data_IF_751657926304
#
_entry.id   IF_751657926304
#
_cell.length_a   1.000
_cell.length_b   1.000
_cell.length_c   1.000
_cell.angle_alpha   90.00
_cell.angle_beta   90.00
_cell.angle_gamma   90.00
#
_symmetry.space_group_name_H-M   'P 1'
#
loop_
_entity.id
_entity.type
_entity.pdbx_description
1 polymer ?
#
# COMPACT_ATOMS: atom_id res chain seq x y z
N UNK A 1 -26.28 0.94 -1.60
CA UNK A 1 -25.23 -0.20 -1.35
C UNK A 1 -25.54 -1.58 -0.66
N UNK A 2 -26.82 -1.27 -0.19
CA UNK A 2 -27.39 -3.14 0.13
C UNK A 2 -27.72 -4.13 -0.62
N UNK A 3 -27.06 -4.20 -1.90
CA UNK A 3 -27.28 -5.03 -3.01
C UNK A 3 -25.93 -5.48 -3.78
N UNK A 4 -24.95 -4.95 -3.03
CA UNK A 4 -23.64 -5.16 -3.91
C UNK A 4 -23.69 -7.03 -3.57
N UNK A 5 -22.63 -7.24 -4.74
CA UNK A 5 -22.76 -8.98 -4.88
C UNK A 5 -21.13 -8.56 -4.65
N UNK A 6 -20.53 -10.35 -4.40
CA UNK A 6 -19.00 -10.55 -4.95
C UNK A 6 -18.68 -10.77 -6.45
N UNK A 7 -18.17 -10.39 -6.63
CA UNK A 7 -17.73 -11.03 -8.25
C UNK A 7 -16.39 -11.93 -8.05
N UNK A 8 -15.58 -11.52 -6.81
CA UNK A 8 -14.56 -12.83 -7.31
C UNK A 8 -14.09 -12.30 -5.73
N UNK A 9 -13.82 -13.92 -4.71
CA UNK A 9 -13.13 -13.83 -3.85
C UNK A 9 -12.60 -15.25 -4.00
N UNK A 10 -11.06 -14.90 -4.35
CA UNK A 10 -9.60 -15.83 -4.81
C UNK A 10 -8.72 -15.51 -3.10
N UNK A 11 -8.91 -16.81 -2.65
CA UNK A 11 -8.02 -17.00 -1.22
C UNK A 11 -7.33 -17.96 -1.65
N UNK A 12 -5.43 -18.21 -1.40
CA UNK A 12 -4.72 -18.94 -1.41
C UNK A 12 -3.92 -18.71 -0.58
N UNK A 13 -3.58 -19.52 0.99
CA UNK A 13 -2.51 -19.59 1.87
C UNK A 13 -2.38 -20.64 2.44
N UNK A 14 -0.93 -20.83 2.34
CA UNK A 14 -0.20 -22.14 2.65
C UNK A 14 0.38 -22.31 3.83
N UNK A 15 -0.28 -21.57 4.98
CA UNK A 15 0.58 -21.41 5.97
C UNK A 15 1.63 -21.20 6.44
N UNK A 16 2.34 -20.65 5.73
CA UNK A 16 4.14 -20.52 6.17
C UNK A 16 4.47 -18.97 6.06
N UNK A 17 3.54 -17.80 5.47
CA UNK A 17 3.51 -16.86 5.44
C UNK A 17 3.01 -16.19 4.06
N UNK A 18 3.36 -17.58 3.19
CA UNK A 18 2.66 -17.03 1.90
C UNK A 18 1.57 -17.09 1.76
N UNK A 19 0.95 -16.00 1.24
CA UNK A 19 -0.75 -16.15 0.97
C UNK A 19 -1.04 -15.01 -0.41
N UNK A 20 -1.76 -15.23 -0.99
CA UNK A 20 -2.71 -14.03 -1.90
C UNK A 20 -4.09 -14.46 -1.70
N UNK A 21 -4.81 -12.81 -1.90
CA UNK A 21 -6.08 -12.63 -1.87
C UNK A 21 -6.64 -11.77 -2.53
N UNK A 22 -7.82 -12.06 -3.03
CA UNK A 22 -8.23 -10.83 -4.47
C UNK A 22 -9.70 -11.15 -4.06
N UNK A 23 -10.20 -9.68 -3.76
CA UNK A 23 -11.57 -9.35 -3.64
C UNK A 23 -12.30 -8.61 -4.59
N UNK A 24 -13.34 -9.04 -4.57
CA UNK A 24 -14.24 -7.56 -5.70
C UNK A 24 -15.35 -8.13 -5.51
N UNK A 25 -16.16 -6.61 -5.53
CA UNK A 25 -17.67 -6.57 -5.86
C UNK A 25 -18.10 -5.96 -6.15
N UNK A 26 -19.42 -6.16 -6.62
CA UNK A 26 -20.53 -5.50 -7.79
C UNK A 26 -20.72 -3.91 -7.37
N UNK A 27 -20.19 -3.35 -6.61
CA UNK A 27 -20.35 -1.62 -6.10
C UNK A 27 -18.96 -1.19 -6.37
N UNK A 28 -17.90 -1.70 -6.86
CA UNK A 28 -16.64 -1.52 -7.27
C UNK A 28 -15.62 -1.33 -5.96
N UNK A 29 -15.91 -2.08 -5.05
CA UNK A 29 -14.71 -2.34 -3.78
C UNK A 29 -13.80 -3.42 -4.56
N UNK A 30 -12.55 -2.74 -4.41
CA UNK A 30 -10.97 -4.20 -4.73
C UNK A 30 -10.31 -4.07 -3.28
N UNK A 31 -9.85 -5.48 -3.34
CA UNK A 31 -8.60 -5.62 -2.07
C UNK A 31 -8.09 -6.42 -2.76
N UNK A 32 -6.67 -5.98 -3.09
CA UNK A 32 -5.59 -7.10 -3.10
C UNK A 32 -4.61 -7.21 -2.02
N UNK A 33 -4.11 -8.35 -1.63
CA UNK A 33 -2.73 -8.38 -0.64
C UNK A 33 -2.16 -10.10 -1.39
N UNK A 34 -0.76 -9.72 -0.56
CA UNK A 34 -0.01 -11.01 -1.12
C UNK A 34 0.59 -10.90 0.23
N UNK A 35 1.17 -12.15 0.76
CA UNK A 35 1.83 -12.24 2.30
C UNK A 35 2.95 -13.21 1.59
N UNK A 36 4.71 -12.97 2.15
CA UNK A 36 5.29 -13.22 2.54
C UNK A 36 5.85 -13.95 3.98
N UNK A 37 6.32 -14.59 4.82
CA UNK A 37 7.02 -14.47 5.69
C UNK A 37 8.02 -13.81 6.48
N UNK A 38 8.10 -13.02 7.04
CA UNK A 38 8.72 -11.75 7.49
C UNK A 38 10.14 -12.25 8.62
N UNK A 39 10.74 -11.66 9.14
CA UNK A 39 11.80 -12.10 9.83
C UNK A 39 11.42 -12.27 11.18
N UNK A 40 10.13 -12.11 12.23
CA UNK A 40 9.72 -12.33 13.41
C UNK A 40 8.53 -13.24 13.70
N UNK A 41 8.31 -14.46 12.46
CA UNK A 41 7.11 -15.38 12.41
C UNK A 41 5.67 -14.39 11.60
N UNK A 42 6.03 -13.06 11.65
CA UNK A 42 4.79 -12.62 10.82
C UNK A 42 5.14 -12.39 9.39
N UNK A 43 3.78 -12.20 9.07
CA UNK A 43 3.80 -12.10 7.33
C UNK A 43 3.76 -10.37 7.00
N UNK A 44 4.99 -10.44 5.96
CA UNK A 44 5.40 -9.08 5.26
C UNK A 44 4.33 -9.27 4.07
N UNK A 45 3.07 -7.96 4.07
CA UNK A 45 2.02 -7.80 3.17
C UNK A 45 2.12 -6.74 2.42
N UNK A 46 1.90 -6.76 1.11
CA UNK A 46 1.55 -5.79 0.12
C UNK A 46 0.09 -5.51 -0.58
N UNK A 47 -0.09 -5.02 -0.76
CA UNK A 47 -1.49 -4.85 -1.80
C UNK A 47 -2.30 -3.53 -2.14
N UNK A 48 -3.06 -3.74 -2.90
CA UNK A 48 -4.11 -2.67 -3.02
C UNK A 48 -5.10 -2.45 -2.40
N UNK A 49 -5.64 -1.33 -2.43
CA UNK A 49 -7.60 -1.35 -1.79
C UNK A 49 -8.26 -0.20 -2.37
N UNK A 50 -9.18 -0.01 -3.15
CA UNK A 50 -10.10 0.59 -3.86
C UNK A 50 -11.76 0.78 -3.55
N UNK A 51 -12.18 1.79 -3.67
CA UNK A 51 -13.69 2.16 -3.55
C UNK A 51 -14.17 3.16 -4.19
N UNK A 52 -15.40 3.14 -4.53
CA UNK A 52 -15.97 4.45 -5.30
C UNK A 52 -16.30 5.24 -4.03
N UNK A 53 -15.94 6.74 -4.44
CA UNK A 53 -16.41 7.89 -3.38
C UNK A 53 -17.78 8.46 -4.17
N UNK A 54 -18.31 9.18 -2.95
CA UNK A 54 -19.74 9.53 -3.40
C UNK A 54 -20.08 10.85 -4.54
N UNK A 55 -18.94 11.19 -5.44
CA UNK A 55 -18.54 12.34 -6.00
C UNK A 55 -18.16 11.33 -7.31
N UNK A 56 -18.74 10.13 -7.59
CA UNK A 56 -18.30 9.31 -8.37
C UNK A 56 -16.57 8.68 -8.94
N UNK A 57 -15.47 9.48 -8.28
CA UNK A 57 -14.50 9.28 -8.48
C UNK A 57 -14.26 7.81 -7.40
N UNK A 58 -12.88 7.28 -8.03
CA UNK A 58 -12.59 6.50 -6.84
C UNK A 58 -11.17 6.53 -5.88
N UNK A 59 -11.23 6.29 -4.55
CA UNK A 59 -10.25 5.96 -3.65
C UNK A 59 -9.45 4.96 -4.09
N UNK A 60 -7.91 5.14 -4.18
CA UNK A 60 -7.18 3.96 -4.38
C UNK A 60 -5.80 4.16 -3.49
N UNK A 61 -5.72 3.37 -2.97
CA UNK A 61 -4.69 2.99 -2.14
C UNK A 61 -3.70 1.30 -2.38
N UNK A 62 -2.34 1.84 -2.43
CA UNK A 62 -1.18 1.31 -2.46
C UNK A 62 -0.35 1.23 -1.11
N UNK A 63 0.08 -0.39 -0.77
CA UNK A 63 0.81 -0.62 1.10
C UNK A 63 1.65 -1.54 0.92
N UNK A 64 2.71 -1.26 1.50
CA UNK A 64 3.59 -2.11 2.45
C UNK A 64 3.69 -2.22 3.78
N UNK A 65 3.18 -3.92 4.16
CA UNK A 65 3.11 -3.57 5.91
C UNK A 65 4.33 -4.41 6.16
N UNK A 66 5.36 -4.32 6.58
CA UNK A 66 6.62 -4.70 6.76
C UNK A 66 7.52 -4.92 8.36
N UNK A 67 8.48 -5.00 8.43
CA UNK A 67 9.15 -4.83 9.76
C UNK A 67 9.54 -3.41 10.45
N UNK A 68 9.21 -2.36 9.11
CA UNK A 68 9.20 -0.95 9.07
C UNK A 68 8.03 -0.06 9.40
N UNK A 69 6.78 -1.22 9.62
CA UNK A 69 5.71 -0.93 10.02
C UNK A 69 4.71 -0.59 8.43
N UNK A 70 3.70 0.49 8.35
CA UNK A 70 3.23 0.32 7.70
C UNK A 70 2.83 1.55 6.60
N UNK A 71 3.22 1.32 5.50
CA UNK A 71 3.97 2.52 4.50
C UNK A 71 2.64 2.44 3.25
N UNK A 72 1.87 3.22 3.54
CA UNK A 72 0.48 4.08 2.33
C UNK A 72 0.94 4.69 1.69
N UNK A 73 0.49 4.92 0.10
CA UNK A 73 0.65 5.79 -1.04
C UNK A 73 -0.69 6.35 -1.82
N UNK A 74 -1.57 7.14 -1.57
CA UNK A 74 -2.70 7.10 -2.38
C UNK A 74 -2.89 9.01 -2.26
N UNK A 75 -3.56 9.47 -3.76
CA UNK A 75 -3.74 10.49 -3.69
C UNK A 75 -4.45 11.59 -2.76
N UNK A 76 -5.03 10.75 -2.29
CA UNK A 76 -6.06 10.67 -0.75
C UNK A 76 -5.20 11.33 0.48
N UNK A 77 -4.07 10.86 0.37
CA UNK A 77 -2.96 11.81 1.18
C UNK A 77 -2.46 12.50 1.70
N UNK A 78 -2.21 13.51 2.66
CA UNK A 78 -1.57 14.63 2.61
C UNK A 78 -0.26 14.76 1.83
N UNK A 79 -0.32 15.32 0.91
CA UNK A 79 1.19 15.74 0.31
C UNK A 79 2.04 16.33 1.30
N UNK A 80 3.28 15.77 0.84
CA UNK A 80 4.52 15.90 1.47
C UNK A 80 5.17 17.25 1.30
N UNK A 81 4.68 18.31 2.66
CA UNK A 81 5.11 20.11 2.66
C UNK A 81 6.35 20.09 1.51
N UNK A 82 6.36 21.14 1.22
CA UNK A 82 7.44 21.42 0.18
C UNK A 82 9.07 21.78 0.79
N UNK A 83 8.53 21.69 2.24
CA UNK A 83 9.46 22.50 3.00
C UNK A 83 10.56 20.72 2.97
N UNK A 84 9.85 19.71 3.42
CA UNK A 84 10.07 18.40 3.67
C UNK A 84 10.83 17.45 2.33
N UNK A 85 10.18 17.90 1.21
CA UNK A 85 10.42 17.67 0.23
C UNK A 85 12.04 18.32 -0.37
N UNK A 86 12.19 19.43 -0.45
CA UNK A 86 13.32 20.25 -0.67
C UNK A 86 14.59 19.98 0.45
N UNK A 87 14.15 19.34 1.35
CA UNK A 87 15.29 18.85 2.22
C UNK A 87 15.48 17.30 1.99
N UNK A 88 15.04 16.52 1.24
CA UNK A 88 14.89 15.20 0.67
C UNK A 88 15.84 15.50 -0.76
N UNK A 89 15.24 16.67 -1.18
CA UNK A 89 16.15 16.90 -2.62
C UNK A 89 17.98 17.08 -2.40
N UNK A 90 17.88 18.27 -1.55
CA UNK A 90 19.07 18.61 -0.93
C UNK A 90 20.11 17.09 -0.68
N UNK A 91 19.55 16.53 0.58
CA UNK A 91 20.52 14.98 0.86
C UNK A 91 20.85 14.35 -0.31
N UNK A 92 19.63 13.92 -1.41
CA UNK A 92 19.74 13.62 -2.64
C UNK A 92 20.83 13.84 -3.30
N UNK A 93 21.17 15.20 -3.41
CA UNK A 93 22.45 15.85 -4.24
C UNK A 93 23.19 15.65 -3.48
N UNK A 94 23.70 15.68 -2.19
CA UNK A 94 24.42 15.89 -1.45
C UNK A 94 25.16 14.74 -1.39
N UNK A 95 24.56 13.33 -1.16
CA UNK A 95 25.17 11.77 -1.63
C UNK A 95 25.57 11.80 -2.95
N UNK A 96 25.20 12.64 -3.74
CA UNK A 96 25.38 12.47 -5.27
C UNK A 96 26.80 13.03 -5.61
N UNK A 97 27.36 14.11 -4.79
CA UNK A 97 28.34 14.76 -4.83
C UNK A 97 29.43 13.76 -3.58
N UNK A 98 28.96 12.88 -3.20
CA UNK A 98 29.89 12.20 -2.38
C UNK A 98 30.53 12.39 -1.20
N UNK A 99 29.40 14.16 -0.91
CA UNK A 99 29.59 14.27 0.34
C UNK A 99 29.57 13.43 1.54
N UNK A 100 30.21 13.44 2.21
CA UNK A 100 30.28 12.45 3.98
C UNK A 100 30.35 13.71 4.76
N UNK A 101 29.21 13.31 5.58
CA UNK A 101 28.85 14.02 6.68
C UNK A 101 29.69 13.28 8.20
N UNK A 102 30.70 13.67 9.09
CA UNK A 102 31.49 13.29 9.94
C UNK A 102 30.34 12.71 11.08
#
# INVERSE_FOLDING_TARGET
DRDATILKDDRTDNGDGNFHYSFETSNGIQDTKTGVPGSAGQSNMNGDFSFPLDDGSTASFTYVADENGYHVESPLLPSIPEYVQKQIDFAAEQRARGVIFD
#
